data_IF_137933486351
#
_entry.id   IF_137933486351
#
_cell.length_a   1.000
_cell.length_b   1.000
_cell.length_c   1.000
_cell.angle_alpha   90.00
_cell.angle_beta   90.00
_cell.angle_gamma   90.00
#
_symmetry.space_group_name_H-M   'P 1'
#
loop_
_entity.id
_entity.type
_entity.pdbx_description
1 polymer ?
#
# COMPACT_ATOMS: atom_id res chain seq x y z
N UNK A 1 -15.49 -36.74 60.69
CA UNK A 1 -14.24 -36.57 60.63
C UNK A 1 -13.95 -36.59 59.30
N UNK A 2 -13.98 -35.47 58.18
CA UNK A 2 -13.41 -35.04 56.94
C UNK A 2 -12.70 -33.72 56.41
N UNK A 3 -11.46 -33.85 56.11
CA UNK A 3 -10.79 -32.51 56.15
C UNK A 3 -11.50 -31.35 54.71
N UNK A 4 -11.62 -30.19 54.57
CA UNK A 4 -11.77 -28.97 53.76
C UNK A 4 -10.33 -28.42 53.90
N UNK A 5 -9.76 -28.59 52.58
CA UNK A 5 -8.50 -27.59 52.46
C UNK A 5 -8.60 -26.34 51.92
N UNK A 6 -7.99 -25.78 52.50
CA UNK A 6 -7.87 -24.10 52.22
C UNK A 6 -6.92 -24.44 51.45
N UNK A 7 -7.30 -23.26 50.21
CA UNK A 7 -6.32 -22.65 49.34
C UNK A 7 -6.20 -21.37 49.09
N UNK A 8 -5.20 -20.91 50.01
CA UNK A 8 -4.59 -19.42 50.02
C UNK A 8 -4.57 -18.81 48.46
N UNK A 9 -4.95 -17.81 47.86
CA UNK A 9 -4.38 -17.15 46.62
C UNK A 9 -3.30 -15.85 47.14
N UNK A 10 -2.43 -15.54 47.02
CA UNK A 10 -1.34 -14.33 46.71
C UNK A 10 -1.63 -13.49 45.99
N UNK A 11 -1.76 -12.36 47.01
CA UNK A 11 -1.97 -11.29 46.21
C UNK A 11 -0.99 -10.25 46.27
N UNK A 12 -0.62 -10.21 44.80
CA UNK A 12 0.55 -9.20 44.32
C UNK A 12 0.49 -7.71 43.94
N UNK A 13 0.73 -6.82 44.55
CA UNK A 13 0.64 -5.13 44.81
C UNK A 13 1.57 -5.03 42.88
N UNK A 14 0.05 -4.17 42.62
CA UNK A 14 -0.13 -3.28 41.52
C UNK A 14 0.98 -2.06 41.71
N UNK A 15 2.45 -2.21 41.15
CA UNK A 15 3.43 -1.03 41.06
C UNK A 15 2.75 0.16 40.11
N UNK A 16 3.21 1.15 39.99
CA UNK A 16 2.38 2.20 39.33
C UNK A 16 3.31 2.15 38.04
N UNK A 17 2.70 2.84 37.13
CA UNK A 17 3.19 2.87 35.70
C UNK A 17 3.89 3.85 35.13
N UNK A 18 4.96 4.14 35.41
CA UNK A 18 5.97 4.54 34.72
C UNK A 18 5.68 5.43 33.30
N UNK A 19 5.66 6.77 33.72
CA UNK A 19 5.52 8.00 32.40
C UNK A 19 6.36 7.63 31.53
N UNK A 20 5.99 6.99 30.58
CA UNK A 20 6.79 7.39 28.95
C UNK A 20 6.63 8.30 28.52
N UNK A 21 7.37 9.61 28.89
CA UNK A 21 6.96 11.00 27.84
C UNK A 21 7.40 10.05 26.22
N UNK A 22 6.32 9.95 25.58
CA UNK A 22 6.27 9.94 23.97
C UNK A 22 6.54 11.53 23.47
N UNK A 23 7.78 11.14 22.81
CA UNK A 23 8.52 12.56 21.79
C UNK A 23 7.22 12.03 20.39
N UNK A 24 6.32 12.70 20.48
CA UNK A 24 5.79 12.52 19.19
C UNK A 24 6.04 13.18 17.93
N UNK A 25 6.96 11.84 17.49
CA UNK A 25 7.59 12.37 15.91
C UNK A 25 6.14 12.66 15.02
N UNK A 26 5.87 13.79 14.64
CA UNK A 26 5.02 13.96 13.47
C UNK A 26 5.14 13.89 12.64
N UNK A 27 4.70 12.39 12.07
CA UNK A 27 4.74 11.71 10.27
C UNK A 27 5.10 12.86 9.64
N UNK A 28 5.54 12.84 8.68
CA UNK A 28 5.36 14.40 7.30
C UNK A 28 3.90 14.20 6.68
N UNK A 29 3.47 14.99 6.21
CA UNK A 29 2.12 14.53 5.29
C UNK A 29 2.40 14.66 4.17
N UNK A 30 1.65 13.70 3.45
CA UNK A 30 1.48 13.86 1.80
C UNK A 30 2.29 14.71 0.94
N UNK A 31 1.65 16.17 1.57
CA UNK A 31 2.28 17.40 0.87
C UNK A 31 3.49 17.99 1.41
N UNK A 32 4.34 17.37 2.50
CA UNK A 32 5.47 18.18 2.97
C UNK A 32 6.85 16.62 1.95
N UNK A 33 6.06 15.76 1.93
CA UNK A 33 6.69 14.63 1.26
C UNK A 33 6.68 15.21 -0.47
N UNK A 34 5.54 15.53 -0.71
CA UNK A 34 5.17 15.80 -2.31
C UNK A 34 6.52 17.27 -2.50
N UNK A 35 6.57 18.43 -1.92
CA UNK A 35 7.32 19.06 -1.48
C UNK A 35 8.27 18.65 -1.50
N UNK A 36 9.27 17.85 -0.63
CA UNK A 36 10.54 17.18 -0.51
C UNK A 36 11.00 16.71 -1.90
N UNK A 37 9.93 15.77 -2.32
CA UNK A 37 10.05 15.09 -3.84
C UNK A 37 10.60 16.18 -4.64
N UNK A 38 10.05 17.28 -4.89
CA UNK A 38 9.80 18.54 -5.99
C UNK A 38 11.76 18.97 -5.43
N UNK A 39 11.80 19.20 -4.61
CA UNK A 39 13.11 19.48 -3.80
C UNK A 39 14.12 18.36 -3.59
N UNK A 40 13.96 17.59 -4.26
CA UNK A 40 15.52 16.60 -4.49
C UNK A 40 15.81 16.91 -6.04
N UNK A 41 17.08 17.43 -5.89
CA UNK A 41 18.01 17.97 -6.99
C UNK A 41 17.91 16.74 -7.98
N UNK A 42 17.41 16.79 -9.20
CA UNK A 42 17.45 16.52 -11.20
C UNK A 42 18.95 16.06 -11.24
N UNK A 43 18.92 14.56 -11.28
CA UNK A 43 19.07 14.17 -12.62
C UNK A 43 18.77 12.58 -12.78
N UNK A 44 18.35 12.05 -11.46
CA UNK A 44 18.74 10.02 -11.71
C UNK A 44 17.57 9.57 -11.05
N UNK A 45 16.46 10.04 -10.18
CA UNK A 45 15.57 9.50 -9.15
C UNK A 45 14.11 9.14 -9.97
N UNK A 46 14.16 10.12 -11.25
CA UNK A 46 12.38 9.89 -11.60
C UNK A 46 12.13 9.96 -12.69
N UNK A 47 11.98 9.19 -13.46
CA UNK A 47 11.46 9.07 -14.65
C UNK A 47 10.13 8.85 -15.25
N UNK A 48 9.21 9.79 -15.98
CA UNK A 48 7.80 9.90 -16.07
C UNK A 48 7.72 9.17 -17.89
N UNK A 49 7.29 8.45 -17.89
CA UNK A 49 7.05 7.41 -19.06
C UNK A 49 5.25 7.43 -19.53
N UNK A 50 4.59 7.97 -19.89
CA UNK A 50 3.17 7.69 -20.58
C UNK A 50 3.01 6.55 -21.39
N UNK A 51 2.41 5.73 -20.77
CA UNK A 51 1.69 4.59 -21.81
C UNK A 51 0.28 4.29 -21.71
N UNK A 52 -0.57 3.94 -22.65
CA UNK A 52 -1.75 3.34 -22.44
C UNK A 52 -1.64 1.58 -21.55
N UNK A 53 -1.98 1.49 -20.20
CA UNK A 53 -1.52 0.86 -19.29
C UNK A 53 -3.05 -0.68 -19.84
N UNK A 54 -3.52 -0.52 -20.48
CA UNK A 54 -4.71 -1.47 -20.83
C UNK A 54 -4.20 -1.77 -22.54
N UNK A 55 -3.05 -1.81 -22.86
CA UNK A 55 -2.33 -1.87 -23.53
C UNK A 55 -1.44 -2.82 -23.43
N UNK A 56 -1.69 -4.11 -23.62
CA UNK A 56 -0.72 -5.56 -23.08
C UNK A 56 0.88 -5.36 -23.98
N UNK A 57 0.66 -4.54 -25.08
CA UNK A 57 2.00 -4.69 -25.62
C UNK A 57 2.88 -3.12 -25.37
N UNK A 58 2.56 -2.26 -25.03
CA UNK A 58 2.64 -1.18 -24.69
C UNK A 58 3.33 -1.45 -22.99
N UNK A 59 2.40 -2.19 -21.95
CA UNK A 59 2.91 -2.54 -21.09
C UNK A 59 3.89 -3.85 -20.99
N UNK A 60 4.38 -4.26 -21.70
CA UNK A 60 5.30 -5.03 -22.14
C UNK A 60 6.56 -4.72 -23.04
N UNK A 61 6.20 -3.65 -23.47
CA UNK A 61 7.66 -2.63 -24.18
C UNK A 61 7.79 -2.08 -22.44
N UNK A 62 7.10 -0.93 -21.71
CA UNK A 62 7.54 -0.61 -21.08
C UNK A 62 8.40 -1.21 -19.84
N UNK A 63 7.78 -2.20 -19.34
CA UNK A 63 8.95 -2.71 -18.55
C UNK A 63 10.01 -3.77 -19.06
N UNK A 64 9.86 -3.94 -20.54
CA UNK A 64 11.14 -4.28 -21.12
C UNK A 64 12.43 -3.74 -21.29
N UNK A 65 11.80 -2.46 -21.58
CA UNK A 65 12.69 -1.37 -21.03
C UNK A 65 13.65 -0.84 -20.24
N UNK A 66 12.59 -1.32 -18.91
CA UNK A 66 13.53 -1.29 -17.38
C UNK A 66 13.83 -2.64 -16.72
N UNK A 67 14.82 -2.96 -17.04
CA UNK A 67 15.12 -4.84 -16.82
C UNK A 67 15.64 -5.09 -15.15
N UNK A 68 16.36 -3.69 -15.33
CA UNK A 68 16.49 -3.40 -13.58
C UNK A 68 15.39 -3.28 -12.74
N UNK A 69 14.14 -2.75 -12.78
CA UNK A 69 13.37 -3.00 -12.25
C UNK A 69 12.90 -3.91 -11.04
N UNK A 70 13.00 -3.63 -10.11
CA UNK A 70 13.19 -5.01 -8.59
C UNK A 70 11.79 -4.63 -7.59
N UNK A 71 10.96 -3.83 -8.02
CA UNK A 71 9.43 -3.66 -7.35
C UNK A 71 8.53 -2.70 -8.60
N UNK A 72 7.23 -3.20 -8.11
CA UNK A 72 6.27 -2.70 -9.51
C UNK A 72 5.10 -2.42 -8.58
N UNK A 73 4.43 -1.22 -8.59
CA UNK A 73 3.51 -0.84 -7.96
C UNK A 73 2.10 -0.42 -8.35
N UNK A 74 1.38 -1.28 -8.71
CA UNK A 74 0.16 -0.87 -9.23
C UNK A 74 -1.00 -0.03 -8.52
N UNK A 75 -0.68 1.05 -8.88
CA UNK A 75 -2.22 2.52 -8.12
C UNK A 75 -3.10 2.39 -9.53
N UNK A 76 -3.49 1.81 -10.05
CA UNK A 76 -4.00 2.52 -11.28
C UNK A 76 -5.77 1.63 -11.11
N UNK A 77 -6.24 2.55 -11.55
CA UNK A 77 -7.59 2.57 -11.22
C UNK A 77 -9.01 3.60 -11.54
N UNK A 78 -10.04 2.83 -12.67
CA UNK A 78 -10.64 4.25 -12.84
C UNK A 78 -12.47 3.77 -12.13
N UNK A 79 -12.68 4.53 -11.56
CA UNK A 79 -14.04 5.11 -10.57
C UNK A 79 -14.75 5.68 -11.71
N UNK A 80 -15.87 5.22 -12.28
CA UNK A 80 -16.64 5.42 -13.42
C UNK A 80 -17.86 4.31 -13.41
N UNK A 81 -19.08 5.03 -13.98
CA UNK A 81 -20.17 4.27 -13.55
C UNK A 81 -20.54 3.50 -15.48
N UNK A 82 -19.40 4.06 -16.04
CA UNK A 82 -19.54 2.94 -17.08
C UNK A 82 -19.03 1.52 -16.75
N UNK A 83 -20.20 0.17 -17.08
CA UNK A 83 -19.24 -1.07 -16.07
C UNK A 83 -18.33 -1.76 -17.11
N UNK A 84 -18.06 -1.25 -18.57
CA UNK A 84 -17.01 -1.63 -19.53
C UNK A 84 -15.70 -1.11 -18.93
N UNK A 85 -15.72 0.01 -18.94
CA UNK A 85 -14.77 1.00 -18.90
C UNK A 85 -13.87 0.89 -17.34
N UNK A 86 -14.96 0.50 -16.29
CA UNK A 86 -14.58 0.33 -14.95
C UNK A 86 -14.23 -0.89 -15.35
N UNK A 87 -14.68 -2.39 -15.76
CA UNK A 87 -14.44 -3.44 -15.53
C UNK A 87 -12.75 -3.90 -16.46
N UNK A 88 -12.46 -3.19 -17.73
CA UNK A 88 -11.79 -3.23 -18.35
C UNK A 88 -10.32 -2.33 -17.75
N UNK A 89 -10.39 -1.06 -17.58
CA UNK A 89 -9.21 -0.42 -16.40
C UNK A 89 -9.02 -1.18 -15.25
N UNK A 90 -9.90 -1.43 -14.27
CA UNK A 90 -9.47 -2.10 -12.99
C UNK A 90 -9.08 -3.38 -13.20
N UNK A 91 -9.19 -4.35 -14.80
CA UNK A 91 -8.94 -5.45 -14.60
C UNK A 91 -7.65 -5.93 -15.53
N UNK A 92 -7.55 -5.53 -16.51
CA UNK A 92 -6.71 -5.85 -17.68
C UNK A 92 -5.38 -5.21 -17.41
N UNK A 93 -5.50 -4.01 -17.03
CA UNK A 93 -4.18 -3.15 -16.43
C UNK A 93 -3.30 -3.80 -15.39
N UNK A 94 -3.65 -4.78 -14.29
CA UNK A 94 -3.00 -5.51 -13.86
C UNK A 94 -2.69 -7.11 -14.11
N UNK A 95 -3.88 -7.46 -15.10
CA UNK A 95 -3.35 -8.72 -15.71
C UNK A 95 -2.21 -8.88 -16.67
N UNK A 96 -2.07 -7.48 -17.60
CA UNK A 96 -0.80 -7.00 -18.32
C UNK A 96 0.28 -7.05 -17.32
N UNK A 97 0.18 -6.07 -16.41
CA UNK A 97 1.50 -6.10 -15.69
C UNK A 97 1.69 -7.59 -15.13
N UNK A 98 0.76 -8.14 -14.31
CA UNK A 98 1.41 -10.15 -14.13
C UNK A 98 1.42 -10.49 -15.24
N UNK A 99 1.26 -10.00 -16.29
CA UNK A 99 2.03 -10.94 -17.29
C UNK A 99 2.99 -10.61 -17.80
N UNK A 100 3.33 -9.21 -17.96
CA UNK A 100 4.47 -8.58 -18.43
C UNK A 100 5.58 -9.04 -17.37
N UNK A 101 5.75 -8.71 -15.92
CA UNK A 101 6.09 -9.15 -14.64
C UNK A 101 7.07 -10.68 -14.92
N UNK A 102 6.58 -11.83 -15.84
CA UNK A 102 6.99 -13.12 -15.74
C UNK A 102 7.73 -13.34 -17.21
N UNK A 103 8.46 -12.19 -17.67
CA UNK A 103 9.31 -11.94 -18.89
C UNK A 103 10.40 -12.50 -18.37
N UNK A 104 11.53 -13.09 -18.95
CA UNK A 104 12.41 -13.52 -18.59
C UNK A 104 13.19 -12.76 -18.32
N UNK A 105 13.62 -11.83 -18.56
CA UNK A 105 14.19 -10.65 -18.51
C UNK A 105 14.10 -9.78 -16.74
N UNK A 106 12.47 -9.95 -16.11
CA UNK A 106 12.38 -9.15 -15.09
C UNK A 106 11.96 -10.46 -14.08
N UNK A 107 11.22 -11.82 -14.57
CA UNK A 107 11.49 -12.76 -13.40
C UNK A 107 12.33 -13.01 -12.55
N UNK A 108 13.60 -12.45 -13.33
CA UNK A 108 14.43 -12.60 -11.96
C UNK A 108 14.84 -11.34 -11.26
N UNK A 109 14.83 -9.86 -11.78
CA UNK A 109 14.96 -9.13 -11.15
C UNK A 109 13.74 -8.27 -10.22
N UNK A 110 12.66 -8.27 -10.90
CA UNK A 110 11.35 -7.76 -10.01
C UNK A 110 11.16 -9.06 -9.20
N UNK A 111 11.21 -8.64 -7.29
CA UNK A 111 10.98 -9.29 -6.41
C UNK A 111 9.81 -8.62 -5.63
N UNK A 112 9.13 -7.78 -6.04
CA UNK A 112 7.86 -7.49 -5.31
C UNK A 112 6.86 -6.67 -6.54
N UNK A 113 5.39 -7.26 -6.44
CA UNK A 113 4.82 -6.58 -7.11
C UNK A 113 3.36 -5.78 -6.00
N UNK A 114 3.21 -5.24 -5.57
CA UNK A 114 2.39 -4.31 -5.05
C UNK A 114 1.09 -4.17 -6.06
N UNK A 115 -0.40 -4.25 -5.75
CA UNK A 115 -1.66 -3.96 -6.42
C UNK A 115 -2.48 -3.46 -5.01
N UNK A 116 -3.10 -1.95 -5.34
CA UNK A 116 -3.82 -1.46 -5.04
C UNK A 116 -5.24 -1.73 -5.50
N UNK A 117 -5.71 -2.51 -4.40
CA UNK A 117 -6.91 -2.89 -4.92
C UNK A 117 -8.10 -2.21 -3.90
N UNK A 118 -9.15 -3.04 -3.75
CA UNK A 118 -10.53 -2.18 -3.08
C UNK A 118 -11.10 -3.30 -1.84
N UNK A 119 -11.28 -2.52 -1.04
CA UNK A 119 -12.17 -4.10 -0.54
C UNK A 119 -13.78 -3.80 -1.06
N UNK A 120 -13.78 -5.55 -0.97
CA UNK A 120 -15.28 -5.75 -1.50
C UNK A 120 -16.25 -5.43 -0.22
N UNK A 121 -17.23 -4.65 -1.00
CA UNK A 121 -18.67 -4.12 -0.83
C UNK A 121 -19.45 -5.41 -0.72
N UNK A 122 -19.25 -6.62 -1.46
CA UNK A 122 -20.34 -7.49 -0.75
C UNK A 122 -20.41 -8.42 0.16
N UNK A 123 -18.53 -8.28 0.93
CA UNK A 123 -18.78 -9.84 2.02
C UNK A 123 -19.74 -9.08 3.64
N UNK A 124 -20.07 -7.62 3.53
CA UNK A 124 -20.48 -7.38 4.63
C UNK A 124 -21.79 -6.26 4.86
N UNK A 125 -22.36 -5.75 3.99
CA UNK A 125 -23.55 -4.89 4.29
C UNK A 125 -24.17 -5.54 2.63
N UNK A 126 -24.17 -6.51 2.63
CA UNK A 126 -25.86 -6.94 1.47
C UNK A 126 -27.03 -6.53 1.95
N UNK A 127 -27.37 -5.90 2.60
CA UNK A 127 -28.36 -5.73 3.44
C UNK A 127 -29.10 -4.56 3.45
N UNK A 128 -28.05 -3.19 4.05
CA UNK A 128 -27.98 -2.45 3.74
C UNK A 128 -27.90 -1.18 2.66
N UNK A 129 -27.21 -1.32 1.79
CA UNK A 129 -26.48 -0.79 0.62
C UNK A 129 -27.11 -1.34 -1.01
N UNK A 130 -28.06 -1.60 -0.90
CA UNK A 130 -28.78 -2.28 -2.01
C UNK A 130 -29.01 -1.18 -3.38
N UNK A 131 -27.96 -0.51 -3.58
CA UNK A 131 -27.96 0.15 -4.68
C UNK A 131 -26.58 -0.58 -5.00
N UNK A 132 -26.95 -1.77 -5.36
CA UNK A 132 -26.12 -2.60 -6.37
C UNK A 132 -26.48 -1.75 -8.05
N UNK A 133 -25.27 -1.75 -8.63
CA UNK A 133 -25.36 -1.31 -10.24
C UNK A 133 -24.44 -0.09 -10.47
N UNK A 134 -24.32 0.88 -9.29
CA UNK A 134 -23.33 1.60 -9.74
C UNK A 134 -21.86 1.79 -9.81
N UNK A 135 -21.16 0.76 -9.25
CA UNK A 135 -19.84 0.41 -9.87
C UNK A 135 -19.36 -0.93 -9.59
N UNK A 136 -20.55 -1.79 -10.06
CA UNK A 136 -20.55 -3.60 -10.07
C UNK A 136 -18.98 -3.63 -11.15
N UNK A 137 -18.51 -2.77 -12.31
CA UNK A 137 -17.81 -2.69 -13.07
C UNK A 137 -16.23 -2.67 -12.43
N UNK A 138 -16.28 -1.95 -11.27
CA UNK A 138 -15.29 -1.27 -10.96
C UNK A 138 -14.85 -2.64 -9.88
N UNK A 139 -16.03 -2.89 -9.40
CA UNK A 139 -15.49 -3.91 -8.34
C UNK A 139 -15.17 -5.46 -9.12
N UNK A 140 -15.79 -5.51 -10.14
CA UNK A 140 -15.37 -6.75 -10.99
C UNK A 140 -14.01 -6.79 -11.58
N UNK A 141 -13.89 -5.33 -11.66
CA UNK A 141 -12.67 -5.36 -12.94
C UNK A 141 -11.53 -5.79 -11.43
N UNK A 142 -11.71 -4.84 -9.91
CA UNK A 142 -10.49 -5.34 -9.15
C UNK A 142 -10.51 -6.56 -9.04
N UNK A 143 -11.40 -7.16 -8.83
CA UNK A 143 -11.14 -8.63 -8.51
C UNK A 143 -10.58 -9.77 -9.29
N UNK A 144 -10.73 -8.99 -11.18
CA UNK A 144 -9.92 -9.87 -11.84
C UNK A 144 -8.32 -9.00 -11.75
N UNK A 145 -8.02 -8.26 -11.35
CA UNK A 145 -6.94 -7.99 -10.91
C UNK A 145 -6.27 -8.88 -10.21
N UNK A 146 -6.93 -8.72 -8.81
CA UNK A 146 -6.83 -9.40 -7.34
C UNK A 146 -6.49 -10.86 -7.68
N UNK A 147 -7.13 -11.69 -8.63
CA UNK A 147 -7.14 -13.28 -9.21
C UNK A 147 -5.47 -13.06 -9.99
N UNK A 148 -5.49 -12.52 -10.79
CA UNK A 148 -4.38 -12.10 -11.80
C UNK A 148 -3.00 -11.93 -10.94
N UNK A 149 -3.49 -11.63 -9.26
CA UNK A 149 -2.02 -10.97 -8.91
C UNK A 149 -1.58 -12.33 -7.79
N UNK A 150 -2.78 -13.03 -7.44
CA UNK A 150 -2.84 -14.40 -6.25
C UNK A 150 -2.56 -15.36 -6.69
N UNK A 151 -2.75 -15.80 -8.40
CA UNK A 151 -2.93 -17.08 -8.91
C UNK A 151 -1.53 -16.91 -9.87
N UNK A 152 -0.88 -15.82 -10.10
CA UNK A 152 -0.03 -15.99 -11.39
C UNK A 152 1.34 -15.47 -10.05
N UNK A 153 1.40 -14.74 -9.32
CA UNK A 153 2.71 -13.63 -8.78
C UNK A 153 2.72 -14.50 -6.91
N UNK A 154 2.17 -15.60 -6.58
CA UNK A 154 2.91 -16.22 -5.79
C UNK A 154 3.23 -15.31 -4.22
N UNK A 155 4.32 -15.94 -3.91
CA UNK A 155 4.82 -14.56 -2.79
C UNK A 155 4.96 -13.69 -3.30
N UNK A 156 5.58 -12.97 -4.33
CA UNK A 156 6.21 -11.88 -4.74
C UNK A 156 5.04 -11.21 -5.25
N UNK A 157 3.67 -11.79 -5.30
CA UNK A 157 2.48 -10.93 -5.20
C UNK A 157 1.84 -10.21 -3.69
N UNK A 158 1.65 -8.92 -3.76
CA UNK A 158 0.69 -8.55 -2.68
C UNK A 158 -0.37 -7.82 -3.10
N UNK A 159 -0.99 -8.02 -2.68
CA UNK A 159 -3.34 -7.15 -2.97
C UNK A 159 -3.53 -6.06 -1.36
N UNK A 160 -2.94 -4.94 -1.85
CA UNK A 160 -3.84 -4.12 -0.87
C UNK A 160 -5.20 -3.70 -0.93
N UNK A 161 -6.14 -3.46 0.40
CA UNK A 161 -7.33 -3.90 -0.26
C UNK A 161 -7.89 -2.61 0.67
N UNK A 162 -7.93 -1.37 0.81
CA UNK A 162 -8.09 -0.37 1.03
C UNK A 162 -10.03 -0.31 1.31
N UNK A 163 -10.28 0.73 2.28
CA UNK A 163 -11.50 0.46 2.22
C UNK A 163 -12.42 2.23 1.84
N UNK A 164 -12.33 2.86 2.26
CA UNK A 164 -12.51 4.60 1.86
C UNK A 164 -11.15 5.22 2.08
N UNK A 165 -10.65 5.54 1.17
CA UNK A 165 -9.14 6.10 1.53
C UNK A 165 -9.67 7.80 1.31
N UNK A 166 -8.88 8.24 2.49
CA UNK A 166 -9.00 9.61 2.95
C UNK A 166 -7.57 9.98 2.54
N UNK A 167 -7.62 11.65 2.50
CA UNK A 167 -6.57 12.13 2.68
C UNK A 167 -6.81 13.70 1.58
N UNK A 168 -5.98 14.38 1.04
CA UNK A 168 -5.65 15.50 -0.09
C UNK A 168 -6.13 14.62 -1.41
N UNK A 169 -7.07 14.52 -2.11
CA UNK A 169 -7.20 14.11 -3.42
C UNK A 169 -7.07 14.75 -4.43
N UNK A 170 -6.10 15.44 -5.54
CA UNK A 170 -6.00 16.13 -6.92
C UNK A 170 -6.70 15.99 -7.50
N UNK A 171 -7.41 16.12 -8.06
CA UNK A 171 -8.38 16.08 -9.34
C UNK A 171 -8.24 17.05 -10.32
N UNK A 172 -8.06 16.37 -11.55
CA UNK A 172 -7.78 17.12 -12.56
C UNK A 172 -9.44 17.29 -13.31
N UNK A 173 -9.51 19.04 -13.40
CA UNK A 173 -10.42 19.24 -13.75
C UNK A 173 -10.31 20.18 -15.31
N UNK A 174 -10.50 19.85 -16.22
CA UNK A 174 -10.81 20.19 -17.45
C UNK A 174 -11.59 21.56 -17.31
N UNK A 175 -11.09 22.58 -18.22
CA UNK A 175 -12.44 24.37 -17.53
C UNK A 175 -13.07 24.05 -18.87
N UNK A 176 -14.12 24.49 -18.76
CA UNK A 176 -15.40 24.32 -19.60
C UNK A 176 -15.29 25.57 -20.49
N UNK A 177 -14.88 26.68 -19.99
CA UNK A 177 -14.27 27.84 -21.39
C UNK A 177 -12.93 27.42 -21.94
N UNK A 178 -12.29 26.70 -21.31
CA UNK A 178 -11.08 26.11 -22.46
C UNK A 178 -10.83 24.69 -21.92
N UNK A 179 -11.12 23.68 -23.15
CA UNK A 179 -10.47 22.46 -23.13
C UNK A 179 -9.07 21.97 -22.48
N UNK A 180 -8.41 22.69 -23.47
CA UNK A 180 -6.93 22.27 -23.16
C UNK A 180 -6.18 23.33 -22.12
N UNK A 181 -7.36 23.94 -20.97
CA UNK A 181 -6.36 24.23 -19.51
C UNK A 181 -7.29 23.16 -18.72
N UNK A 182 -6.30 22.17 -18.33
CA UNK A 182 -6.40 21.61 -17.19
C UNK A 182 -6.11 22.10 -15.63
N UNK A 183 -6.63 21.91 -14.50
CA UNK A 183 -7.26 22.82 -13.38
C UNK A 183 -6.82 21.75 -12.37
N UNK A 184 -6.08 21.71 -11.42
CA UNK A 184 -5.87 21.03 -10.78
C UNK A 184 -7.12 21.62 -9.22
N UNK A 185 -7.79 20.67 -9.11
CA UNK A 185 -8.69 20.90 -7.36
C UNK A 185 -8.38 19.95 -7.03
N UNK A 186 -7.68 20.10 -5.22
CA UNK A 186 -7.75 19.68 -4.12
C UNK A 186 -8.50 19.64 -3.28
N UNK A 187 -9.43 17.76 -2.94
CA UNK A 187 -10.81 17.39 -2.23
C UNK A 187 -10.15 17.13 -1.13
N UNK A 188 -10.27 17.84 0.14
CA UNK A 188 -9.61 17.60 1.50
C UNK A 188 -10.79 16.03 1.61
N UNK A 189 -10.61 15.19 1.23
CA UNK A 189 -11.28 14.15 2.12
C UNK A 189 -10.89 13.36 3.40
N UNK A 190 -10.22 14.12 4.06
CA UNK A 190 -9.61 13.98 5.59
C UNK A 190 -10.80 14.49 6.18
N UNK A 191 -11.60 15.60 6.26
CA UNK A 191 -12.28 16.40 6.54
C UNK A 191 -13.74 14.87 7.02
N UNK A 192 -13.56 14.72 6.25
CA UNK A 192 -15.58 13.46 6.79
C UNK A 192 -13.83 12.18 7.08
N UNK A 193 -13.28 11.83 6.12
CA UNK A 193 -12.51 10.07 6.79
C UNK A 193 -12.33 10.24 7.75
N UNK A 194 -11.44 11.10 8.49
CA UNK A 194 -10.32 10.95 9.41
C UNK A 194 -11.54 10.80 10.93
N UNK A 195 -12.63 11.33 11.06
CA UNK A 195 -13.34 11.23 12.24
C UNK A 195 -14.44 9.87 12.44
N UNK A 196 -14.94 9.29 10.87
CA UNK A 196 -15.17 8.11 10.40
C UNK A 196 -14.01 7.05 10.74
N UNK A 197 -12.75 7.57 9.70
CA UNK A 197 -11.81 5.87 10.56
C UNK A 197 -11.56 6.30 12.32
N UNK A 198 -11.08 6.99 13.36
CA UNK A 198 -11.67 6.79 14.74
C UNK A 198 -12.57 6.30 14.71
N UNK A 199 -14.02 6.55 14.31
CA UNK A 199 -15.16 5.87 15.14
C UNK A 199 -15.47 4.74 14.92
N UNK A 200 -15.33 3.94 13.61
CA UNK A 200 -15.37 2.88 13.35
C UNK A 200 -14.37 1.92 14.13
N UNK A 201 -12.97 2.27 13.88
CA UNK A 201 -12.25 1.63 14.51
C UNK A 201 -12.25 1.17 16.19
N UNK A 202 -12.58 2.49 16.68
CA UNK A 202 -13.01 2.72 17.95
C UNK A 202 -14.05 1.80 18.24
N UNK A 203 -15.44 1.72 17.64
CA UNK A 203 -16.29 0.67 17.65
C UNK A 203 -15.96 -0.82 17.52
N UNK A 204 -14.81 -0.97 17.10
CA UNK A 204 -14.46 -2.56 17.47
C UNK A 204 -15.00 -3.01 15.91
N UNK A 205 -15.87 -2.76 15.33
CA UNK A 205 -16.19 -3.24 13.91
C UNK A 205 -15.55 -4.17 13.20
N UNK A 206 -14.55 -5.63 13.91
CA UNK A 206 -13.94 -6.32 13.49
C UNK A 206 -14.63 -7.19 12.02
N UNK A 207 -13.90 -6.88 11.10
CA UNK A 207 -14.65 -7.57 9.78
C UNK A 207 -15.97 -6.90 9.41
N UNK A 208 -16.50 -6.64 9.90
CA UNK A 208 -17.89 -6.34 9.57
C UNK A 208 -18.18 -5.17 9.09
N UNK A 209 -17.41 -4.07 9.56
CA UNK A 209 -17.34 -2.38 8.83
C UNK A 209 -15.78 -2.48 9.18
N UNK A 210 -15.16 -2.18 7.70
CA UNK A 210 -13.39 -2.02 6.95
C UNK A 210 -13.91 -0.07 7.33
N UNK A 211 -12.86 0.40 8.43
CA UNK A 211 -13.23 1.41 8.80
C UNK A 211 -12.21 1.81 7.60
N UNK A 212 -12.47 3.54 6.88
CA UNK A 212 -11.74 4.53 6.35
C UNK A 212 -10.03 4.64 6.28
N UNK A 213 -9.34 4.69 5.94
CA UNK A 213 -7.88 4.08 5.41
C UNK A 213 -7.18 5.71 4.86
N UNK A 214 -6.20 6.03 5.78
CA UNK A 214 -5.20 7.33 5.38
C UNK A 214 -4.50 7.10 4.24
N UNK A 215 -4.68 7.76 3.19
CA UNK A 215 -3.41 7.50 1.82
C UNK A 215 -2.17 7.36 2.45
N UNK A 216 -1.94 7.44 3.49
CA UNK A 216 -0.52 7.39 3.87
C UNK A 216 0.07 6.21 4.64
N UNK A 217 -1.39 5.57 5.16
CA UNK A 217 -1.27 4.04 5.70
C UNK A 217 -1.05 3.33 4.28
N UNK A 218 -1.94 3.65 3.41
CA UNK A 218 -1.61 2.69 2.02
C UNK A 218 -0.28 2.84 1.18
N UNK A 219 -0.16 4.13 1.04
CA UNK A 219 1.44 4.27 0.47
C UNK A 219 2.66 3.88 1.51
N UNK A 220 2.90 3.63 2.27
CA UNK A 220 3.98 3.21 3.53
C UNK A 220 3.72 1.71 3.61
N UNK A 221 2.60 0.94 3.63
CA UNK A 221 2.04 -0.77 3.48
C UNK A 221 2.37 -1.15 2.02
N UNK A 222 2.59 -0.07 1.39
CA UNK A 222 3.32 -0.85 -0.39
C UNK A 222 4.42 -0.61 -0.02
N UNK A 223 5.15 0.74 0.19
CA UNK A 223 6.84 0.80 0.46
C UNK A 223 7.09 -0.55 0.55
N UNK A 224 6.51 -0.37 2.13
CA UNK A 224 6.99 -1.51 2.93
C UNK A 224 6.79 -3.13 2.65
N UNK A 225 5.81 -3.25 1.52
CA UNK A 225 5.82 -4.36 0.86
C UNK A 225 7.32 -4.85 -0.02
N UNK A 226 7.53 -3.43 -1.15
CA UNK A 226 8.36 -3.84 -1.15
C UNK A 226 9.76 -3.85 -0.70
N UNK A 227 9.79 -2.88 0.18
CA UNK A 227 11.06 -2.74 0.94
C UNK A 227 11.44 -4.14 1.40
N UNK A 228 10.54 -4.34 1.96
CA UNK A 228 10.96 -5.94 2.79
C UNK A 228 10.79 -7.35 1.92
N UNK A 229 10.75 -7.09 0.45
CA UNK A 229 10.89 -8.24 -0.08
C UNK A 229 12.08 -9.65 0.21
N UNK A 230 12.81 -9.23 0.73
CA UNK A 230 14.10 -10.09 0.29
C UNK A 230 14.78 -10.56 1.72
N UNK A 231 13.98 -9.84 2.77
CA UNK A 231 13.96 -9.79 4.74
C UNK A 231 13.69 -10.59 4.94
N UNK A 232 14.38 -11.75 5.29
CA UNK A 232 13.87 -13.16 6.44
C UNK A 232 12.15 -12.78 7.29
N UNK A 233 11.64 -13.53 6.81
CA UNK A 233 10.46 -13.45 8.03
C UNK A 233 9.82 -12.25 8.05
N UNK A 234 9.90 -11.17 7.42
CA UNK A 234 9.41 -10.22 6.75
C UNK A 234 8.75 -9.86 5.37
N UNK A 235 8.58 -11.24 4.51
CA UNK A 235 8.45 -10.40 3.19
C UNK A 235 6.56 -10.88 3.50
N UNK A 236 6.24 -9.76 2.69
CA UNK A 236 4.54 -9.74 2.81
C UNK A 236 4.11 -9.57 1.23
N UNK A 237 3.19 -10.93 1.41
CA UNK A 237 2.28 -11.51 0.16
C UNK A 237 0.96 -11.92 1.04
N UNK A 238 0.29 -12.06 -0.36
CA UNK A 238 -1.44 -12.56 -0.53
C UNK A 238 -1.92 -11.01 -0.16
N UNK A 239 -3.32 -11.37 0.72
CA UNK A 239 -4.39 -10.41 0.74
C UNK A 239 -4.17 -9.07 2.40
N UNK A 240 -3.88 -7.75 2.29
CA UNK A 240 -3.77 -6.91 2.97
C UNK A 240 -4.80 -5.76 3.12
N UNK A 241 -5.68 -6.39 4.34
CA UNK A 241 -6.84 -5.51 4.47
C UNK A 241 -6.46 -4.59 5.61
N UNK A 242 -7.10 -3.44 5.66
CA UNK A 242 -6.71 -2.12 6.44
C UNK A 242 -6.19 -2.30 7.90
N UNK A 243 -6.48 -3.61 8.42
CA UNK A 243 -5.77 -4.32 10.29
C UNK A 243 -4.41 -4.57 9.27
N UNK A 244 -4.13 -5.37 8.66
CA UNK A 244 -2.79 -5.75 8.18
C UNK A 244 -2.09 -4.63 7.30
N UNK A 245 -2.45 -3.91 6.85
CA UNK A 245 -1.66 -2.74 6.40
C UNK A 245 -1.11 -1.39 7.67
N UNK A 246 -2.27 -1.66 8.47
CA UNK A 246 -1.88 -0.62 10.09
C UNK A 246 -0.78 -1.33 10.89
N UNK A 247 -0.75 -2.93 10.58
CA UNK A 247 0.22 -3.70 11.40
C UNK A 247 1.34 -3.61 10.75
N UNK A 248 1.64 -3.39 9.39
CA UNK A 248 3.07 -3.42 8.59
C UNK A 248 3.45 -2.11 8.74
N UNK A 249 2.48 -1.16 8.93
CA UNK A 249 3.29 0.39 9.17
C UNK A 249 3.70 1.02 10.80
N UNK A 250 3.02 -0.02 11.65
CA UNK A 250 3.52 -0.49 13.28
C UNK A 250 4.73 -1.07 13.42
N UNK A 251 5.09 -2.29 12.77
CA UNK A 251 6.40 -2.82 12.43
C UNK A 251 7.11 -1.76 12.95
N UNK A 252 8.31 -2.25 13.44
CA UNK A 252 9.33 -1.69 13.00
C UNK A 252 10.25 -1.33 12.23
N UNK A 253 10.85 -0.45 11.48
CA UNK A 253 11.47 -0.98 9.95
C UNK A 253 13.29 -1.26 10.08
N UNK A 254 13.63 -2.19 10.24
CA UNK A 254 15.02 -2.71 10.29
C UNK A 254 16.13 -1.56 9.33
N UNK A 255 15.57 -1.36 8.12
CA UNK A 255 16.79 -0.18 7.75
C UNK A 255 16.52 1.17 8.07
N UNK A 256 15.37 0.87 9.53
CA UNK A 256 16.22 2.72 10.53
C UNK A 256 16.98 1.65 11.44
N UNK A 257 18.17 1.94 11.30
CA UNK A 257 18.90 1.61 13.10
C UNK A 257 18.90 2.92 13.58
N UNK A 258 18.51 2.98 14.76
CA UNK A 258 18.80 3.61 15.66
C UNK A 258 20.29 3.86 16.72
N UNK A 259 21.16 4.38 15.80
CA UNK A 259 22.36 4.97 16.57
C UNK A 259 22.18 5.25 17.86
N UNK A 260 22.81 5.04 18.89
CA UNK A 260 22.81 5.24 20.15
C UNK A 260 22.61 6.70 20.62
N UNK A 261 22.92 7.60 19.74
CA UNK A 261 22.75 8.71 20.38
C UNK A 261 21.26 9.89 19.54
N UNK A 262 20.47 8.49 18.93
CA UNK A 262 18.78 9.13 18.79
C UNK A 262 19.14 9.68 17.06
N UNK A 263 20.03 9.63 16.20
CA UNK A 263 19.51 10.26 15.11
C UNK A 263 19.39 9.02 14.03
N UNK A 264 18.84 8.66 13.28
CA UNK A 264 17.63 8.02 12.87
C UNK A 264 19.01 8.19 11.40
N UNK A 265 19.68 7.11 10.62
CA UNK A 265 20.74 7.42 9.53
C UNK A 265 19.88 5.92 8.84
N UNK A 266 20.03 6.44 7.61
CA UNK A 266 19.35 5.22 6.41
C UNK A 266 20.58 4.40 6.44
N UNK A 267 20.60 2.89 6.39
CA UNK A 267 22.04 2.16 6.23
C UNK A 267 21.98 2.13 4.63
N UNK A 268 23.18 2.56 4.60
CA UNK A 268 23.62 2.72 3.41
C UNK A 268 24.49 1.13 2.86
N UNK A 269 23.79 0.20 2.76
CA UNK A 269 24.55 -1.02 2.05
C UNK A 269 24.19 -1.45 0.81
N UNK A 270 25.52 -0.94 -0.07
CA UNK A 270 25.67 -1.15 -1.15
C UNK A 270 27.34 -0.17 -1.46
N UNK A 271 28.27 -1.39 -1.31
CA UNK A 271 29.59 -0.77 -1.91
C UNK A 271 30.42 -2.20 -0.99
N UNK A 272 30.36 -3.61 -1.11
CA UNK A 272 31.11 -4.51 -1.22
C UNK A 272 31.50 -5.74 -2.62
N UNK A 273 31.36 -5.12 -3.55
CA UNK A 273 31.81 -6.47 -4.77
C UNK A 273 32.56 -5.86 -5.57
N UNK A 274 34.17 -5.86 -5.48
CA UNK A 274 34.89 -5.55 -6.38
C UNK A 274 36.62 -5.24 -5.04
N UNK A 275 37.15 -6.15 -5.38
CA UNK A 275 38.49 -6.74 -5.02
C UNK A 275 38.37 -8.51 -4.85
N UNK A 276 38.86 -9.07 -6.64
CA UNK A 276 39.68 -10.05 -6.96
C UNK A 276 41.15 -9.49 -6.48
N UNK A 277 41.50 -10.77 -5.99
CA UNK A 277 42.86 -11.18 -5.48
C UNK A 277 43.71 -11.53 -6.39
N UNK A 278 44.58 -10.48 -6.90
CA UNK A 278 46.02 -11.42 -7.38
C UNK A 278 47.07 -10.81 -7.03
N UNK A 279 47.16 -12.25 -6.67
CA UNK A 279 48.48 -13.13 -6.05
C UNK A 279 49.26 -14.03 -6.69
N UNK A 280 49.86 -13.81 -7.99
CA UNK A 280 50.76 -14.96 -8.54
C UNK A 280 51.14 -14.69 -10.24
#
# INVERSE_FOLDING_TARGET
>A
MSRTLTTTQPSVASSPASSSSGSTHQRPSADQLAETVHQMDEENALEFVSIDATSRDQVFHFLHDHPDATAVVNAVGLLTRNYEDARQVNGDVMTNIAAGVFHPKLAQSVQKVVYVSAEPYNLYSRRILGSKHLLKGYFHGKRIGEKAVLENLGNKGVVLRPSFIYGTRHVLVASAMNPDAVSTLSLPLGWIGLPLDKLLTAIGGGKLLMPPVCVDVVAEAAVRACAWANQPGKDIHGICDVYRMRDICNAVDPSLHEDRNGTVTASTASKEASTVKNDR
#
